data_IF_844420453796
#
_entry.id   IF_844420453796
#
_cell.length_a   1.000
_cell.length_b   1.000
_cell.length_c   1.000
_cell.angle_alpha   90.00
_cell.angle_beta   90.00
_cell.angle_gamma   90.00
#
_symmetry.space_group_name_H-M   'P 1'
#
loop_
_entity.id
_entity.type
_entity.pdbx_description
1 polymer ?
#
# COMPACT_ATOMS: atom_id res chain seq x y z
N UNK A 1 -6.88 -14.57 2.65
CA UNK A 1 -7.66 -14.35 1.64
C UNK A 1 -7.54 -12.88 0.46
N UNK A 2 -6.78 -12.36 -0.49
CA UNK A 2 -7.04 -11.44 -0.78
C UNK A 2 -7.96 -10.53 -1.14
N UNK A 3 -8.55 -9.40 -0.71
CA UNK A 3 -9.24 -8.40 -0.27
C UNK A 3 -9.41 -7.48 -1.72
N UNK A 4 -10.39 -7.85 -2.67
CA UNK A 4 -10.51 -6.97 -3.63
C UNK A 4 -10.71 -5.58 -3.19
N UNK A 5 -10.41 -4.42 -3.55
CA UNK A 5 -10.58 -2.90 -3.39
C UNK A 5 -9.83 -1.99 -3.80
N UNK A 6 -10.16 -0.56 -2.98
CA UNK A 6 -9.16 0.51 -3.31
C UNK A 6 -8.65 0.97 -2.82
N UNK A 7 -7.41 0.96 -3.16
CA UNK A 7 -6.23 1.84 -2.81
C UNK A 7 -6.03 3.12 -2.71
N UNK A 8 -6.70 4.17 -1.82
CA UNK A 8 -6.26 6.05 -2.08
C UNK A 8 -5.53 6.67 -1.59
N UNK A 9 -4.30 7.00 -2.08
CA UNK A 9 -3.17 8.14 -1.72
C UNK A 9 -3.62 9.26 -1.57
N UNK A 10 -3.19 10.02 -0.41
CA UNK A 10 -3.48 11.16 -0.28
C UNK A 10 -2.08 11.73 0.36
N UNK A 11 -2.29 13.26 0.71
CA UNK A 11 -0.84 13.52 1.20
C UNK A 11 -0.20 12.85 2.24
N UNK A 12 -1.01 12.95 3.42
CA UNK A 12 -0.55 12.38 4.56
C UNK A 12 -0.96 11.13 4.78
N UNK A 13 -1.87 10.30 3.95
CA UNK A 13 -2.16 8.84 4.82
C UNK A 13 -2.54 7.93 3.04
N UNK A 14 -1.75 6.90 3.30
CA UNK A 14 -2.12 5.58 2.33
C UNK A 14 -3.97 5.14 2.83
N UNK A 15 -5.15 4.93 2.53
CA UNK A 15 -6.20 4.08 2.89
C UNK A 15 -6.29 2.93 1.84
N UNK A 16 -6.61 2.10 2.49
CA UNK A 16 -7.21 0.95 1.89
C UNK A 16 -8.83 0.36 2.31
N UNK A 17 -9.68 0.42 1.62
CA UNK A 17 -11.05 -0.34 1.18
C UNK A 17 -11.72 -1.34 0.64
N UNK A 18 -12.15 -2.40 1.06
CA UNK A 18 -12.46 -3.19 0.98
C UNK A 18 -14.09 -3.55 1.00
N UNK A 19 -15.36 -3.91 0.60
CA UNK A 19 -16.35 -4.24 0.98
C UNK A 19 -17.06 -5.66 0.05
N UNK A 20 -16.56 -6.75 0.78
CA UNK A 20 -17.00 -8.36 -0.35
C UNK A 20 -17.94 -8.81 0.78
N UNK A 21 -19.02 -9.48 -0.31
CA UNK A 21 -20.18 -10.73 0.86
C UNK A 21 -20.26 -9.93 1.88
N UNK A 22 -20.82 -8.74 2.25
CA UNK A 22 -21.08 -8.30 3.59
C UNK A 22 -19.88 -8.05 4.72
N UNK A 23 -18.78 -8.17 4.14
CA UNK A 23 -17.66 -8.13 5.05
C UNK A 23 -16.82 -6.66 5.04
N UNK A 24 -17.02 -5.70 5.34
CA UNK A 24 -16.00 -4.68 4.97
C UNK A 24 -14.33 -4.33 6.02
N UNK A 25 -13.39 -3.67 4.71
CA UNK A 25 -11.96 -3.99 5.36
C UNK A 25 -11.71 -2.26 5.44
N UNK A 26 -11.47 -2.09 6.34
CA UNK A 26 -10.79 -0.63 6.34
C UNK A 26 -9.34 -0.77 6.43
N UNK A 27 -8.20 0.39 5.94
CA UNK A 27 -7.02 0.31 6.37
C UNK A 27 -6.49 2.10 6.26
N UNK A 28 -6.26 2.39 7.25
CA UNK A 28 -5.50 4.09 7.58
C UNK A 28 -4.01 3.85 7.71
N UNK A 29 -3.02 4.18 6.80
CA UNK A 29 -1.48 4.25 7.61
C UNK A 29 -1.46 5.87 6.99
N UNK A 30 -0.68 6.18 8.18
CA UNK A 30 -0.19 7.73 7.72
C UNK A 30 1.14 7.69 7.12
N UNK A 31 1.48 8.30 6.25
CA UNK A 31 3.21 8.12 5.50
C UNK A 31 4.32 8.54 6.77
N UNK A 32 3.77 9.09 7.26
CA UNK A 32 4.95 9.13 9.01
C UNK A 32 5.13 8.25 9.20
N UNK A 33 4.27 6.97 9.39
CA UNK A 33 4.29 5.74 10.35
C UNK A 33 5.33 4.53 9.25
N UNK A 34 5.54 4.60 8.19
CA UNK A 34 5.92 3.91 6.96
C UNK A 34 7.38 3.89 7.41
N UNK A 35 8.05 2.75 7.67
CA UNK A 35 10.00 2.73 8.10
C UNK A 35 10.13 1.76 6.58
N UNK A 36 9.60 1.44 5.96
CA UNK A 36 9.93 0.67 4.55
C UNK A 36 8.60 0.36 3.63
N UNK A 37 8.96 0.59 1.95
CA UNK A 37 8.30 0.46 0.99
C UNK A 37 9.34 -0.20 -0.03
N UNK A 38 8.67 -1.31 -0.39
CA UNK A 38 9.51 -2.56 -1.40
C UNK A 38 8.41 -2.51 -2.11
N UNK A 39 8.92 -2.72 -3.81
CA UNK A 39 8.39 -3.87 -5.28
C UNK A 39 9.14 -4.66 -4.97
N UNK A 40 8.24 -5.98 -5.38
CA UNK A 40 8.20 -7.37 -5.66
C UNK A 40 8.02 -7.55 -6.88
N UNK A 41 9.13 -8.13 -7.56
CA UNK A 41 9.12 -8.53 -8.95
C UNK A 41 9.54 -9.35 -9.12
N UNK A 42 9.21 -10.81 -8.35
CA UNK A 42 9.94 -11.86 -8.38
C UNK A 42 9.26 -13.14 -9.17
N UNK A 43 9.51 -13.93 -9.56
CA UNK A 43 8.94 -15.12 -10.18
C UNK A 43 8.14 -16.06 -8.86
N UNK A 44 8.56 -15.92 -7.85
CA UNK A 44 7.81 -16.86 -6.49
C UNK A 44 6.97 -16.20 -6.04
N UNK A 45 7.29 -14.97 -5.68
CA UNK A 45 5.89 -14.17 -5.15
C UNK A 45 5.32 -13.18 -5.98
N UNK A 46 4.17 -13.10 -5.37
CA UNK A 46 3.15 -12.14 -6.48
C UNK A 46 3.25 -11.12 -6.30
N UNK A 47 3.69 -10.15 -8.08
CA UNK A 47 3.59 -9.13 -8.01
C UNK A 47 3.22 -7.90 -6.73
N UNK A 48 3.56 -7.33 -6.38
CA UNK A 48 3.19 -6.34 -5.01
C UNK A 48 4.50 -5.16 -4.88
N UNK A 49 3.40 -4.12 -3.88
CA UNK A 49 4.21 -2.93 -3.15
C UNK A 49 4.34 -4.03 -2.14
N UNK A 50 5.07 -4.16 -1.04
CA UNK A 50 4.93 -3.99 0.57
C UNK A 50 5.47 -2.61 1.12
N UNK A 51 4.29 -2.26 2.50
CA UNK A 51 4.37 -1.36 3.05
C UNK A 51 4.86 -2.05 4.35
N UNK A 52 5.78 -1.65 5.27
CA UNK A 52 5.84 -1.74 6.72
C UNK A 52 6.06 -0.60 7.34
N UNK A 53 5.04 -0.67 8.20
CA UNK A 53 5.06 -0.02 9.46
C UNK A 53 5.77 -0.43 10.77
N UNK A 54 5.81 0.54 11.96
CA UNK A 54 6.29 -0.18 13.04
C UNK A 54 5.73 -1.23 13.75
N UNK A 55 4.40 -1.23 12.97
CA UNK A 55 3.55 -2.61 13.63
C UNK A 55 3.24 -3.79 12.96
N UNK A 56 3.06 -3.61 11.56
CA UNK A 56 3.06 -4.23 10.87
C UNK A 56 3.58 -4.45 9.17
N UNK A 57 3.14 -5.19 8.56
CA UNK A 57 3.21 -5.25 7.37
C UNK A 57 2.24 -5.40 6.27
N UNK A 58 2.02 -4.82 5.24
CA UNK A 58 1.04 -4.70 4.30
C UNK A 58 1.24 -5.15 3.32
N UNK A 59 0.63 -6.03 2.12
CA UNK A 59 1.23 -6.12 0.36
C UNK A 59 -0.12 -5.51 -0.04
N UNK A 60 0.12 -5.36 -1.41
CA UNK A 60 -0.80 -4.51 -1.92
C UNK A 60 -0.50 -5.28 -3.55
N UNK A 61 -1.32 -6.01 -3.99
CA UNK A 61 -0.73 -6.42 -5.58
C UNK A 61 -1.77 -5.84 -6.62
N UNK A 62 -1.72 -6.69 -8.17
CA UNK A 62 -2.88 -6.61 -8.79
C UNK A 62 -2.73 -4.90 -9.67
N UNK A 63 -1.92 -4.64 -9.05
CA UNK A 63 -1.98 -2.80 -10.13
C UNK A 63 -2.09 -2.84 -11.26
N UNK A 64 -2.63 -2.06 -12.01
CA UNK A 64 -3.03 -1.66 -13.06
C UNK A 64 -1.30 -0.74 -13.31
N UNK A 65 -0.81 -0.18 -12.77
CA UNK A 65 0.18 0.61 -12.73
C UNK A 65 1.14 0.68 -11.87
N UNK A 66 1.95 -0.45 -11.36
CA UNK A 66 2.85 -1.20 -10.16
C UNK A 66 3.94 0.25 -9.98
N UNK A 67 4.86 0.25 -11.03
CA UNK A 67 5.89 1.26 -11.05
C UNK A 67 5.46 2.39 -10.85
N UNK A 68 4.11 3.28 -11.21
CA UNK A 68 3.88 4.69 -11.05
C UNK A 68 3.31 4.66 -9.73
N UNK A 69 2.83 3.77 -9.52
CA UNK A 69 2.01 3.87 -7.90
C UNK A 69 3.26 3.70 -6.77
N UNK A 70 4.35 2.83 -7.03
CA UNK A 70 5.49 2.71 -6.29
C UNK A 70 6.05 4.12 -5.95
N UNK A 71 6.49 4.83 -7.34
CA UNK A 71 7.24 5.66 -7.48
C UNK A 71 6.31 6.85 -6.89
N UNK A 72 4.63 7.18 -6.95
CA UNK A 72 3.98 8.45 -6.32
C UNK A 72 4.41 7.94 -4.72
N UNK A 73 4.07 6.55 -4.05
CA UNK A 73 4.07 6.48 -2.73
C UNK A 73 5.21 6.91 -2.21
N UNK A 74 6.53 6.56 -2.97
CA UNK A 74 7.71 6.83 -2.57
C UNK A 74 7.60 8.49 -2.15
N UNK A 75 7.35 9.27 -2.98
CA UNK A 75 7.53 10.57 -3.12
C UNK A 75 6.67 11.48 -1.86
N UNK A 76 5.28 10.97 -1.88
CA UNK A 76 4.19 11.16 -0.51
C UNK A 76 5.45 10.80 0.47
N UNK A 77 5.80 9.17 1.17
CA UNK A 77 6.78 8.72 1.96
C UNK A 77 8.06 9.81 2.50
N UNK A 78 8.66 10.07 1.36
CA UNK A 78 9.93 11.50 1.32
C UNK A 78 9.12 12.78 1.86
N UNK A 79 7.84 13.39 1.41
CA UNK A 79 7.17 14.47 1.84
C UNK A 79 7.23 14.39 3.37
N UNK A 80 6.86 13.25 3.62
CA UNK A 80 6.48 13.26 5.26
C UNK A 80 7.19 12.85 6.01
N UNK A 81 8.55 12.74 5.19
CA UNK A 81 9.59 12.68 6.44
C UNK A 81 10.33 14.43 6.10
N UNK A 82 10.37 14.68 5.72
CA UNK A 82 10.81 16.50 5.63
C UNK A 82 9.61 17.55 6.45
#
# INVERSE_FOLDING_TARGET
>A
MPRQGWLYLSVNHLCFYAYILGRETKLVVRWSDVTELDKTSSLVFPDSIRIATREKQHHFSMFLHKSETFTLMTQLTNLAMK
#
